data_IF_529189388852
#
_entry.id   IF_529189388852
#
_cell.length_a   1.000
_cell.length_b   1.000
_cell.length_c   1.000
_cell.angle_alpha   90.00
_cell.angle_beta   90.00
_cell.angle_gamma   90.00
#
_symmetry.space_group_name_H-M   'P 1'
#
loop_
_entity.id
_entity.type
_entity.pdbx_description
1 polymer ?
#
# COMPACT_ATOMS: atom_id res chain seq x y z
N UNK A 1 -23.30 17.68 20.69
CA UNK A 1 -23.65 17.18 20.45
C UNK A 1 -23.83 16.43 18.94
N UNK A 2 -23.17 16.38 18.08
CA UNK A 2 -23.53 15.81 16.51
C UNK A 2 -24.00 14.79 16.69
N UNK A 3 -25.46 15.41 15.87
CA UNK A 3 -26.50 14.21 15.56
C UNK A 3 -26.51 13.78 14.08
N UNK A 4 -25.76 12.04 14.16
CA UNK A 4 -25.20 11.73 13.23
C UNK A 4 -26.00 10.28 13.49
N UNK A 5 -25.73 9.33 12.15
CA UNK A 5 -26.23 7.84 12.12
C UNK A 5 -25.95 7.00 13.06
N UNK A 6 -24.64 7.27 13.99
CA UNK A 6 -23.99 6.28 14.77
C UNK A 6 -24.39 6.88 15.93
N UNK A 7 -24.99 8.28 16.45
CA UNK A 7 -25.54 8.61 17.37
C UNK A 7 -27.11 7.95 17.33
N UNK A 8 -27.95 7.92 16.18
CA UNK A 8 -29.40 7.17 16.23
C UNK A 8 -28.88 5.61 17.01
N UNK A 9 -27.85 5.17 16.45
CA UNK A 9 -28.11 3.90 16.03
C UNK A 9 -27.32 3.28 17.56
N UNK A 10 -26.61 4.28 18.48
CA UNK A 10 -26.20 3.95 19.63
C UNK A 10 -27.93 4.19 20.58
N UNK A 11 -28.22 5.08 20.64
CA UNK A 11 -29.64 5.38 20.89
C UNK A 11 -30.64 4.72 20.86
N UNK A 12 -30.54 3.97 19.59
CA UNK A 12 -31.51 2.21 19.68
C UNK A 12 -31.06 1.19 20.96
N UNK A 13 -29.75 0.55 20.65
CA UNK A 13 -28.68 -0.01 21.13
C UNK A 13 -29.09 0.19 22.85
N UNK A 14 -29.43 1.39 22.97
CA UNK A 14 -29.32 1.55 24.77
C UNK A 14 -30.74 1.44 25.12
N UNK A 15 -31.76 1.92 24.03
CA UNK A 15 -33.61 1.76 24.58
C UNK A 15 -33.71 -0.35 24.56
N UNK A 16 -32.80 -0.87 23.80
CA UNK A 16 -32.72 -2.73 23.42
C UNK A 16 -31.90 -3.13 24.87
N UNK A 17 -30.85 -2.35 25.53
CA UNK A 17 -30.10 -2.98 26.41
C UNK A 17 -29.07 -1.94 27.12
N UNK A 18 -29.82 -1.64 28.03
CA UNK A 18 -29.28 -0.02 28.59
C UNK A 18 -27.84 -0.56 29.36
N UNK A 19 -27.21 -1.76 29.03
CA UNK A 19 -26.26 -2.36 29.94
C UNK A 19 -24.89 -2.29 29.40
N UNK A 20 -25.21 -2.31 28.05
CA UNK A 20 -24.49 -2.51 26.65
C UNK A 20 -23.38 -1.26 26.81
N UNK A 21 -21.85 -2.09 27.26
CA UNK A 21 -21.31 -0.39 26.44
C UNK A 21 -21.07 -0.29 25.14
N UNK A 22 -21.70 0.60 24.34
CA UNK A 22 -21.80 1.17 23.27
C UNK A 22 -20.32 1.96 22.86
N UNK A 23 -19.25 2.29 23.53
CA UNK A 23 -18.17 3.26 23.33
C UNK A 23 -17.31 2.78 22.13
N UNK A 24 -17.20 1.06 22.29
CA UNK A 24 -16.40 0.62 20.57
C UNK A 24 -16.97 0.86 19.62
N UNK A 25 -18.31 0.79 19.62
CA UNK A 25 -19.79 0.73 18.35
C UNK A 25 -19.67 2.32 18.16
N UNK A 26 -19.39 3.23 18.79
CA UNK A 26 -19.82 4.26 18.43
C UNK A 26 -18.17 4.89 17.80
N UNK A 27 -17.21 4.54 18.02
CA UNK A 27 -16.15 4.89 17.39
C UNK A 27 -16.13 4.66 16.18
N UNK A 28 -15.80 2.90 16.27
CA UNK A 28 -16.11 2.16 15.35
C UNK A 28 -16.66 2.97 14.29
N UNK A 29 -18.27 2.88 14.44
CA UNK A 29 -19.48 3.57 13.55
C UNK A 29 -18.48 4.88 12.83
N UNK A 30 -18.36 5.88 13.47
CA UNK A 30 -17.93 7.26 13.56
C UNK A 30 -16.34 7.22 12.53
N UNK A 31 -15.82 6.08 12.42
CA UNK A 31 -14.46 6.01 11.64
C UNK A 31 -14.68 5.95 10.37
N UNK A 32 -16.05 4.79 10.16
CA UNK A 32 -16.34 3.85 8.47
C UNK A 32 -17.34 5.27 8.38
N UNK A 33 -17.96 6.24 8.66
CA UNK A 33 -18.56 7.44 8.10
C UNK A 33 -17.74 8.17 7.64
N UNK A 34 -16.76 8.63 8.64
CA UNK A 34 -15.81 9.78 8.04
C UNK A 34 -15.17 9.10 6.58
N UNK A 35 -14.92 7.78 6.68
CA UNK A 35 -14.22 6.62 5.77
C UNK A 35 -15.08 7.04 4.20
N UNK A 36 -16.27 6.47 4.59
CA UNK A 36 -17.12 6.92 3.77
C UNK A 36 -17.34 8.03 2.90
N UNK A 37 -17.58 9.31 3.55
CA UNK A 37 -17.72 10.82 3.35
C UNK A 37 -16.16 11.02 2.25
N UNK A 38 -15.07 10.43 3.14
CA UNK A 38 -14.07 11.05 2.29
C UNK A 38 -14.13 10.36 0.65
N UNK A 39 -14.68 8.75 0.56
CA UNK A 39 -14.56 8.16 -0.64
C UNK A 39 -15.24 9.01 -0.98
N UNK A 40 -16.64 9.34 -0.88
CA UNK A 40 -17.65 10.61 -1.42
C UNK A 40 -16.80 11.53 -1.79
N UNK A 41 -16.39 12.31 -1.23
CA UNK A 41 -15.67 13.62 -1.66
C UNK A 41 -14.50 13.56 -2.45
N UNK A 42 -13.93 12.48 -2.29
CA UNK A 42 -12.72 12.30 -3.46
C UNK A 42 -13.16 11.81 -4.94
N UNK A 43 -14.43 10.84 -4.97
CA UNK A 43 -15.04 10.72 -6.15
C UNK A 43 -15.33 12.10 -7.07
N UNK A 44 -16.13 13.22 -6.74
CA UNK A 44 -16.24 14.39 -7.35
C UNK A 44 -14.93 14.67 -8.05
N UNK A 45 -14.11 15.09 -7.63
CA UNK A 45 -12.21 15.74 -7.86
C UNK A 45 -11.69 14.72 -9.12
N UNK A 46 -12.06 13.75 -8.57
CA UNK A 46 -11.18 12.62 -9.07
C UNK A 46 -11.90 12.18 -10.83
N UNK A 47 -13.14 12.06 -10.71
CA UNK A 47 -14.11 11.70 -11.81
C UNK A 47 -14.59 13.19 -12.53
N UNK A 48 -14.12 14.16 -12.24
CA UNK A 48 -13.51 15.57 -12.81
C UNK A 48 -12.24 15.20 -13.64
N UNK A 49 -11.45 15.16 -13.52
CA UNK A 49 -10.24 14.70 -13.93
C UNK A 49 -9.42 13.24 -14.89
N UNK A 50 -11.21 12.77 -14.99
CA UNK A 50 -11.33 11.38 -14.94
C UNK A 50 -10.52 10.12 -15.02
N UNK A 51 -10.04 10.07 -13.42
CA UNK A 51 -9.29 9.38 -13.01
C UNK A 51 -10.52 8.47 -11.72
N UNK A 52 -9.61 7.43 -11.88
CA UNK A 52 -10.55 6.37 -10.78
C UNK A 52 -9.66 6.57 -9.32
N UNK A 53 -10.23 5.96 -8.37
CA UNK A 53 -9.76 6.20 -7.11
C UNK A 53 -8.23 4.93 -6.96
N UNK A 54 -8.20 3.84 -7.53
CA UNK A 54 -7.30 2.79 -7.94
C UNK A 54 -6.05 4.00 -8.75
N UNK A 55 -6.42 4.10 -9.69
CA UNK A 55 -5.43 5.04 -10.77
C UNK A 55 -4.94 6.53 -9.75
N UNK A 56 -5.99 6.88 -9.22
CA UNK A 56 -5.02 7.57 -8.00
C UNK A 56 -3.98 7.32 -6.92
N UNK A 57 -4.49 6.16 -5.96
CA UNK A 57 -3.76 5.51 -5.50
C UNK A 57 -2.33 4.84 -6.31
N UNK A 58 -2.84 4.34 -7.29
CA UNK A 58 -1.61 3.98 -7.93
C UNK A 58 -0.25 5.16 -8.73
N UNK A 59 -0.80 6.48 -8.62
CA UNK A 59 -0.18 8.10 -9.35
C UNK A 59 0.40 8.15 -7.89
N UNK A 60 -0.17 8.60 -6.81
CA UNK A 60 0.14 8.60 -5.20
C UNK A 60 1.34 7.82 -4.70
N UNK A 61 1.32 6.33 -5.11
CA UNK A 61 2.45 5.32 -4.42
C UNK A 61 3.29 5.84 -5.67
N UNK A 62 3.34 5.86 -6.75
CA UNK A 62 4.64 6.31 -7.53
C UNK A 62 5.22 7.63 -7.74
N UNK A 63 4.73 8.46 -7.22
CA UNK A 63 4.64 9.72 -6.83
C UNK A 63 5.44 9.57 -5.12
N UNK A 64 5.33 8.82 -4.24
CA UNK A 64 6.40 8.37 -3.06
C UNK A 64 7.19 7.59 -3.18
N UNK A 65 7.01 6.28 -3.62
CA UNK A 65 8.07 5.91 -4.54
C UNK A 65 9.09 6.66 -5.75
N UNK A 66 10.23 7.01 -5.24
CA UNK A 66 10.74 7.36 -6.73
C UNK A 66 11.11 6.68 -7.52
N UNK A 67 10.44 6.14 -7.72
CA UNK A 67 11.12 4.40 -9.14
C UNK A 67 9.44 4.50 -10.25
N UNK A 68 10.53 4.57 -11.26
CA UNK A 68 9.71 4.28 -12.21
C UNK A 68 9.27 2.71 -12.37
N UNK A 69 8.04 2.76 -12.09
CA UNK A 69 7.57 1.33 -12.34
C UNK A 69 7.12 0.75 -13.96
N UNK A 70 8.24 0.52 -14.37
CA UNK A 70 8.41 0.30 -15.49
C UNK A 70 7.81 -1.48 -15.94
N UNK A 71 6.34 -1.74 -16.00
CA UNK A 71 6.13 -2.90 -16.62
C UNK A 71 6.97 -3.73 -17.01
N UNK A 72 7.89 -4.44 -16.57
CA UNK A 72 8.46 -5.16 -17.35
C UNK A 72 10.41 -5.37 -17.17
N UNK A 73 10.96 -5.04 -15.51
CA UNK A 73 11.72 -5.15 -15.10
C UNK A 73 11.77 -6.59 -14.23
N UNK A 74 11.91 -7.70 -15.31
CA UNK A 74 12.36 -8.87 -14.41
C UNK A 74 13.53 -9.06 -13.78
N UNK A 75 13.37 -9.61 -12.45
CA UNK A 75 15.23 -9.41 -11.45
C UNK A 75 16.07 -9.97 -12.39
N UNK A 76 17.28 -9.30 -12.75
CA UNK A 76 18.61 -10.33 -13.23
C UNK A 76 18.77 -11.54 -13.57
N UNK A 77 18.72 -11.75 -14.73
CA UNK A 77 19.66 -12.65 -15.65
C UNK A 77 21.24 -12.67 -14.12
N UNK A 78 21.58 -13.48 -13.73
CA UNK A 78 22.84 -13.84 -13.62
C UNK A 78 24.11 -13.66 -14.38
N UNK A 79 25.24 -12.97 -14.25
CA UNK A 79 26.59 -12.88 -15.29
C UNK A 79 26.85 -13.69 -15.49
N UNK A 80 27.49 -14.08 -16.64
CA UNK A 80 28.23 -15.85 -16.50
C UNK A 80 29.53 -15.92 -15.75
N UNK A 81 30.05 -16.34 -15.30
CA UNK A 81 31.15 -16.47 -14.55
C UNK A 81 32.45 -16.41 -15.51
N UNK A 82 33.36 -15.07 -15.16
CA UNK A 82 34.95 -15.35 -15.67
C UNK A 82 35.56 -16.39 -15.88
N UNK A 83 36.32 -16.56 -16.81
CA UNK A 83 37.29 -17.71 -17.19
C UNK A 83 38.32 -17.93 -16.12
N UNK A 84 39.24 -18.75 -16.16
CA UNK A 84 40.37 -19.05 -15.28
C UNK A 84 41.07 -18.18 -15.89
N UNK A 85 42.00 -17.24 -15.36
CA UNK A 85 43.26 -17.23 -15.81
C UNK A 85 44.28 -18.03 -16.07
N UNK A 86 45.10 -18.05 -16.88
CA UNK A 86 46.22 -19.13 -16.48
C UNK A 86 47.77 -18.60 -15.85
N UNK A 87 47.55 -19.51 -14.52
CA UNK A 87 48.51 -19.47 -13.63
C UNK A 87 49.87 -20.30 -14.26
N UNK A 88 50.71 -19.84 -15.06
CA UNK A 88 52.44 -20.45 -14.71
C UNK A 88 52.68 -21.74 -14.92
N UNK A 89 53.46 -21.24 -16.16
CA UNK A 89 54.22 -22.66 -16.58
C UNK A 89 55.14 -22.47 -15.97
N UNK A 90 55.61 -23.31 -14.92
CA UNK A 90 56.57 -23.97 -14.32
C UNK A 90 57.40 -24.44 -15.12
N UNK A 91 58.70 -23.57 -15.76
CA UNK A 91 59.57 -23.86 -15.99
C UNK A 91 60.67 -24.21 -15.21
N UNK A 92 60.45 -25.46 -14.21
CA UNK A 92 62.18 -26.21 -13.29
C UNK A 92 62.10 -26.72 -14.84
N UNK A 93 64.09 -26.34 -14.97
CA UNK A 93 65.10 -26.68 -15.80
C UNK A 93 65.65 -27.49 -14.31
N UNK A 94 65.56 -28.44 -14.22
CA UNK A 94 66.68 -29.67 -13.51
C UNK A 94 67.92 -29.85 -14.32
N UNK A 95 69.37 -29.74 -13.89
CA UNK A 95 70.63 -29.80 -15.03
C UNK A 95 71.06 -30.57 -13.50
N UNK A 96 71.15 -31.96 -13.85
CA UNK A 96 72.35 -32.92 -13.82
C UNK A 96 71.99 -34.05 -14.18
#
# INVERSE_FOLDING_TARGET
>A
MTDDIVASVVRQWQAVNPGLDTGPMELIGRINRCAALLQQAEDAPLRAAGLTRAEFDLLGAVRRTDRELTPGSSPGRPSPPAPPSPSGCGHSRNAV
#
